data_IF_375060847056
#
_entry.id   IF_375060847056
#
_cell.length_a   1.000
_cell.length_b   1.000
_cell.length_c   1.000
_cell.angle_alpha   90.00
_cell.angle_beta   90.00
_cell.angle_gamma   90.00
#
_symmetry.space_group_name_H-M   'P 1'
#
loop_
_entity.id
_entity.type
_entity.pdbx_description
1 polymer ?
#
# COMPACT_ATOMS: atom_id res chain seq x y z
N UNK A 1 20.57 -3.31 -32.86
CA UNK A 1 19.41 -2.72 -31.98
C UNK A 1 19.75 -1.10 -32.03
N UNK A 2 18.47 -0.24 -32.68
CA UNK A 2 18.70 1.02 -33.12
C UNK A 2 18.49 1.58 -32.44
N UNK A 3 17.63 1.29 -30.96
CA UNK A 3 17.12 2.03 -30.26
C UNK A 3 16.27 0.53 -29.31
N UNK A 4 17.15 0.88 -28.07
CA UNK A 4 16.98 0.26 -26.87
C UNK A 4 17.82 0.54 -25.39
N UNK A 5 17.00 0.43 -24.41
CA UNK A 5 17.63 0.60 -23.22
C UNK A 5 18.06 -1.26 -22.71
N UNK A 6 19.11 -0.88 -23.00
CA UNK A 6 19.85 -2.45 -22.30
C UNK A 6 21.67 -2.14 -22.12
N UNK A 7 22.18 -2.13 -20.78
CA UNK A 7 23.16 -2.28 -20.25
C UNK A 7 24.20 -3.16 -21.00
N UNK A 8 25.36 -2.19 -21.87
CA UNK A 8 26.18 -3.08 -22.25
C UNK A 8 26.37 -2.88 -23.92
N UNK A 9 26.16 -1.49 -24.51
CA UNK A 9 26.97 -0.91 -24.93
C UNK A 9 26.69 -1.24 -26.57
N UNK A 10 24.92 -2.02 -26.70
CA UNK A 10 24.71 -2.38 -28.03
C UNK A 10 24.78 -0.55 -28.84
N UNK A 11 25.74 -1.25 -30.09
CA UNK A 11 25.70 -0.11 -31.56
C UNK A 11 24.07 0.46 -31.54
N UNK A 12 23.52 1.50 -31.96
CA UNK A 12 22.56 1.78 -32.21
C UNK A 12 22.08 3.45 -31.83
N UNK A 13 21.50 4.23 -32.25
CA UNK A 13 21.69 5.66 -32.45
C UNK A 13 20.67 6.58 -31.33
N UNK A 14 19.83 5.66 -31.26
CA UNK A 14 18.63 5.92 -30.34
C UNK A 14 18.79 4.78 -28.77
N UNK A 15 19.89 4.34 -28.44
CA UNK A 15 20.32 3.53 -27.58
C UNK A 15 20.97 4.56 -26.39
N UNK A 16 19.88 4.01 -25.11
CA UNK A 16 20.40 4.91 -23.68
C UNK A 16 20.88 3.44 -22.68
N UNK A 17 21.60 4.12 -21.68
CA UNK A 17 21.53 3.09 -20.66
C UNK A 17 21.35 3.78 -19.36
N UNK A 18 20.10 4.01 -19.02
CA UNK A 18 19.58 4.71 -18.05
C UNK A 18 18.67 3.68 -16.85
N UNK A 19 18.36 3.37 -15.68
CA UNK A 19 17.54 3.34 -15.66
C UNK A 19 16.69 3.30 -15.86
N UNK A 20 15.50 2.29 -16.30
CA UNK A 20 13.96 2.60 -16.87
C UNK A 20 12.98 2.39 -15.85
N UNK A 21 13.44 3.00 -14.76
CA UNK A 21 12.30 3.12 -13.63
C UNK A 21 10.85 2.01 -13.70
N UNK A 22 11.46 1.05 -13.64
CA UNK A 22 10.26 0.02 -13.62
C UNK A 22 9.49 0.18 -12.05
N UNK A 23 8.19 -0.33 -12.37
CA UNK A 23 7.59 -0.39 -10.71
C UNK A 23 7.81 -0.88 -9.78
N UNK A 24 7.72 -2.67 -10.01
CA UNK A 24 8.56 -3.51 -9.24
C UNK A 24 9.48 -4.65 -9.99
N UNK A 25 10.42 -4.44 -10.48
CA UNK A 25 11.12 -5.56 -11.35
C UNK A 25 11.62 -6.76 -10.61
N UNK A 26 11.86 -6.74 -9.00
CA UNK A 26 11.51 -8.11 -8.62
C UNK A 26 11.05 -8.74 -8.25
N UNK A 27 9.54 -8.29 -8.61
CA UNK A 27 7.90 -8.72 -8.23
C UNK A 27 7.63 -8.96 -10.07
N UNK A 28 8.72 -8.54 -11.21
CA UNK A 28 8.16 -9.33 -12.49
C UNK A 28 7.11 -8.40 -12.70
N UNK A 29 6.82 -6.95 -12.09
CA UNK A 29 6.32 -5.77 -12.71
C UNK A 29 7.75 -4.98 -13.60
N UNK A 30 7.10 -5.50 -14.74
CA UNK A 30 8.35 -3.96 -16.12
C UNK A 30 7.41 -2.75 -16.56
N UNK A 31 6.22 -2.57 -15.67
CA UNK A 31 5.57 -1.24 -16.16
C UNK A 31 6.73 -0.24 -15.81
N UNK A 32 6.70 0.89 -16.91
CA UNK A 32 7.36 2.48 -16.75
C UNK A 32 6.37 2.97 -15.98
N UNK A 33 7.25 3.85 -14.58
CA UNK A 33 6.77 4.77 -13.61
C UNK A 33 6.75 6.27 -14.63
N UNK A 34 6.16 6.91 -14.40
CA UNK A 34 6.20 8.77 -14.57
C UNK A 34 7.74 9.13 -14.58
N UNK A 35 8.27 9.87 -15.67
CA UNK A 35 9.65 10.30 -15.47
C UNK A 35 10.29 9.43 -16.17
N UNK A 36 10.47 7.76 -16.41
CA UNK A 36 11.03 6.96 -16.79
C UNK A 36 11.87 7.84 -18.28
N UNK A 37 13.37 7.25 -18.30
CA UNK A 37 13.74 7.68 -19.39
C UNK A 37 13.64 7.23 -20.73
N UNK A 38 12.71 5.46 -20.95
CA UNK A 38 12.33 4.96 -21.46
C UNK A 38 10.86 5.30 -22.39
N UNK A 39 10.49 6.20 -21.84
CA UNK A 39 8.81 6.72 -22.51
C UNK A 39 9.40 7.45 -23.31
N UNK A 40 8.90 7.83 -24.69
CA UNK A 40 8.45 8.29 -25.99
C UNK A 40 10.48 7.83 -26.66
N UNK A 41 10.94 6.65 -26.69
CA UNK A 41 12.49 6.95 -26.46
C UNK A 41 12.81 6.31 -27.68
N UNK A 42 11.90 5.12 -28.16
CA UNK A 42 12.13 3.69 -28.91
C UNK A 42 12.19 4.36 -30.38
N UNK A 43 11.89 3.35 -31.45
CA UNK A 43 12.19 3.89 -32.61
C UNK A 43 10.94 5.29 -33.04
N UNK A 44 11.61 6.28 -33.42
CA UNK A 44 10.64 7.75 -34.01
C UNK A 44 10.12 7.16 -35.57
N UNK A 45 10.16 6.63 -36.19
CA UNK A 45 9.09 5.90 -36.91
C UNK A 45 7.65 5.68 -37.04
N UNK A 46 6.58 6.54 -37.19
CA UNK A 46 5.10 6.69 -36.26
C UNK A 46 4.49 5.65 -36.40
N UNK A 47 4.82 4.81 -37.58
CA UNK A 47 4.21 3.17 -37.53
C UNK A 47 4.13 2.56 -36.42
N UNK A 48 5.28 2.56 -35.53
CA UNK A 48 5.90 2.00 -34.37
C UNK A 48 4.97 2.57 -33.30
N UNK A 49 4.57 3.66 -33.58
CA UNK A 49 4.17 4.70 -32.20
C UNK A 49 2.96 3.62 -31.41
N UNK A 50 3.01 3.91 -30.06
CA UNK A 50 2.08 3.47 -29.25
C UNK A 50 0.58 3.40 -28.99
N UNK A 51 -0.25 2.71 -28.36
CA UNK A 51 -1.32 2.56 -28.69
C UNK A 51 -2.37 4.06 -28.53
N UNK A 52 -1.31 5.31 -27.56
CA UNK A 52 -2.11 6.58 -27.26
C UNK A 52 -1.59 7.83 -28.22
N UNK A 53 -0.75 7.25 -29.23
CA UNK A 53 -0.28 7.61 -30.44
C UNK A 53 0.73 8.69 -30.35
N UNK A 54 1.59 8.18 -29.28
CA UNK A 54 2.78 9.05 -29.02
C UNK A 54 4.34 8.40 -29.47
N UNK A 55 5.30 8.63 -29.33
CA UNK A 55 6.38 7.76 -29.88
C UNK A 55 6.53 6.63 -29.23
N UNK A 56 7.08 5.27 -29.65
CA UNK A 56 7.45 3.75 -29.51
C UNK A 56 8.33 4.39 -28.02
N UNK A 57 7.71 3.57 -26.73
CA UNK A 57 8.33 3.45 -25.44
C UNK A 57 9.72 2.16 -25.62
N UNK A 58 10.49 2.43 -24.83
CA UNK A 58 11.82 1.45 -24.68
C UNK A 58 10.83 0.22 -23.66
N UNK A 59 10.22 0.51 -22.68
CA UNK A 59 9.79 -0.48 -21.69
C UNK A 59 9.31 -2.00 -22.75
N UNK A 60 9.04 -3.14 -21.63
CA UNK A 60 8.00 -4.07 -22.21
C UNK A 60 6.23 -3.65 -22.12
N UNK A 61 5.96 -2.72 -21.50
CA UNK A 61 4.78 -2.32 -21.86
C UNK A 61 4.57 -0.93 -22.09
N UNK A 62 3.91 0.04 -22.84
CA UNK A 62 4.04 1.48 -23.36
C UNK A 62 3.09 1.95 -21.66
N UNK A 63 3.56 3.35 -21.27
CA UNK A 63 2.89 4.12 -20.31
C UNK A 63 2.38 4.86 -21.97
N UNK A 64 0.54 4.90 -21.06
CA UNK A 64 -0.48 5.32 -21.73
C UNK A 64 -0.43 6.81 -21.31
N UNK A 65 -0.42 7.96 -21.92
CA UNK A 65 -0.19 9.40 -21.90
C UNK A 65 -1.46 9.86 -22.59
N UNK A 66 -2.48 9.14 -22.90
CA UNK A 66 -3.37 9.61 -23.84
C UNK A 66 -4.44 10.47 -22.29
N UNK A 67 -4.74 10.16 -21.21
CA UNK A 67 -4.53 10.78 -20.03
C UNK A 67 -3.90 11.28 -18.98
N UNK A 68 -4.25 12.14 -18.29
CA UNK A 68 -2.95 12.73 -16.98
C UNK A 68 -3.01 12.29 -15.96
N UNK A 69 -4.32 10.82 -15.87
CA UNK A 69 -4.25 10.28 -14.42
C UNK A 69 -4.00 8.73 -14.71
N UNK A 70 -3.13 8.09 -13.59
CA UNK A 70 -3.02 6.71 -13.57
C UNK A 70 -3.21 6.09 -12.58
N UNK A 71 -3.96 4.51 -12.37
CA UNK A 71 -3.44 4.50 -11.33
C UNK A 71 -2.79 2.55 -11.52
N UNK A 72 -1.87 2.27 -10.27
CA UNK A 72 -0.95 1.09 -10.67
C UNK A 72 -1.46 0.38 -9.21
N UNK A 73 -1.52 -0.86 -9.22
CA UNK A 73 -1.74 -1.69 -8.38
C UNK A 73 -0.98 -3.08 -8.39
N UNK A 74 0.30 -3.51 -7.46
CA UNK A 74 0.99 -3.64 -7.66
C UNK A 74 1.38 -4.90 -6.11
N UNK A 75 1.17 -6.68 -6.32
CA UNK A 75 1.42 -7.22 -5.22
C UNK A 75 2.92 -7.75 -4.82
N UNK A 76 3.10 -7.57 -3.89
CA UNK A 76 4.73 -8.05 -3.41
C UNK A 76 4.89 -9.11 -3.70
N UNK A 77 4.10 -10.22 -4.01
CA UNK A 77 4.23 -11.91 -4.20
C UNK A 77 3.19 -12.41 -4.99
N UNK A 78 4.02 -13.16 -6.23
CA UNK A 78 3.46 -13.60 -7.29
C UNK A 78 3.40 -15.14 -7.36
N UNK A 79 2.90 -16.16 -7.52
CA UNK A 79 1.58 -16.46 -7.29
C UNK A 79 0.88 -16.29 -6.11
N UNK A 80 -0.09 -15.13 -5.30
CA UNK A 80 -0.85 -15.35 -4.28
C UNK A 80 -1.74 -16.55 -4.20
N UNK A 81 -1.34 -17.21 -3.40
CA UNK A 81 -2.73 -18.14 -2.66
C UNK A 81 -3.01 -17.91 -1.08
N UNK A 82 -4.31 -18.16 -0.98
CA UNK A 82 -4.94 -17.32 -0.27
C UNK A 82 -5.63 -18.84 0.74
N UNK A 83 -4.81 -19.25 1.62
CA UNK A 83 -5.83 -20.56 2.43
C UNK A 83 -6.76 -20.76 2.71
N UNK A 84 -7.29 -22.04 2.86
CA UNK A 84 -8.64 -22.32 3.00
C UNK A 84 -9.17 -21.62 4.22
N UNK A 85 -8.33 -21.43 5.15
CA UNK A 85 -9.03 -20.65 6.63
C UNK A 85 -8.66 -18.86 6.31
N UNK A 86 -8.53 -18.76 4.85
CA UNK A 86 -8.64 -17.30 5.35
C UNK A 86 -6.85 -16.89 5.43
N UNK A 87 -6.46 -15.28 5.17
CA UNK A 87 -5.25 -14.87 4.58
C UNK A 87 -5.18 -13.38 4.30
N UNK A 88 -4.08 -12.99 3.88
CA UNK A 88 -4.00 -12.00 3.58
C UNK A 88 -2.68 -11.69 2.40
N UNK A 89 -2.88 -10.22 1.17
CA UNK A 89 -1.74 -10.47 0.58
C UNK A 89 -1.29 -8.85 0.88
N UNK A 90 -0.38 -8.56 0.92
CA UNK A 90 0.13 -7.32 0.77
C UNK A 90 0.49 -6.39 -1.18
N UNK A 91 0.30 -5.19 -1.48
CA UNK A 91 0.54 -5.02 -2.45
C UNK A 91 0.70 -3.14 -2.39
N UNK A 92 1.74 -2.92 -3.39
CA UNK A 92 1.15 -1.21 -3.61
C UNK A 92 0.33 -0.46 -4.64
N UNK A 93 0.06 0.28 -3.67
CA UNK A 93 -1.32 1.07 -5.20
C UNK A 93 -0.75 2.65 -5.28
N UNK A 94 -0.72 2.94 -6.72
CA UNK A 94 -0.03 4.36 -6.83
C UNK A 94 -1.55 5.18 -7.93
N UNK A 95 -1.40 6.46 -7.52
CA UNK A 95 -2.23 7.39 -8.25
C UNK A 95 -1.38 8.49 -8.92
N UNK A 96 -0.81 8.45 -10.29
CA UNK A 96 -0.30 9.92 -10.90
C UNK A 96 -1.07 10.13 -11.48
N UNK A 97 -0.63 11.88 -11.11
CA UNK A 97 -0.93 13.18 -11.97
C UNK A 97 0.05 13.07 -12.81
N UNK A 98 0.16 13.30 -14.20
CA UNK A 98 1.30 13.66 -15.03
C UNK A 98 1.11 14.69 -15.84
N UNK A 99 -0.07 15.53 -15.72
CA UNK A 99 -1.36 16.75 -15.95
C UNK A 99 -0.34 18.38 -15.16
N UNK A 100 -0.49 19.09 -15.85
CA UNK A 100 0.20 20.32 -15.37
C UNK A 100 -0.49 21.09 -14.09
N UNK A 101 -1.72 20.36 -14.08
CA UNK A 101 -2.50 21.18 -12.76
C UNK A 101 -2.73 19.83 -11.74
N UNK A 102 -2.84 20.24 -10.79
CA UNK A 102 -3.40 19.71 -9.49
C UNK A 102 -4.78 18.52 -9.52
N UNK A 103 -5.14 17.50 -9.57
CA UNK A 103 -6.36 16.53 -9.22
C UNK A 103 -6.87 16.58 -8.41
N UNK A 104 -8.17 16.46 -7.85
CA UNK A 104 -8.67 16.13 -6.75
C UNK A 104 -9.43 14.67 -7.28
N UNK A 105 -8.21 13.35 -6.90
CA UNK A 105 -8.66 12.01 -7.39
C UNK A 105 -9.59 10.86 -6.39
N UNK A 106 -10.57 10.40 -6.58
CA UNK A 106 -11.38 9.49 -6.18
C UNK A 106 -10.69 7.90 -6.28
N UNK A 107 -10.62 7.20 -5.18
CA UNK A 107 -9.30 6.26 -5.46
C UNK A 107 -10.10 4.96 -4.82
N UNK A 108 -10.11 3.41 -5.35
CA UNK A 108 -10.98 2.74 -4.49
C UNK A 108 -10.50 1.46 -5.18
N UNK A 109 -10.46 0.33 -4.51
CA UNK A 109 -10.57 -1.28 -5.09
C UNK A 109 -11.66 -1.70 -4.90
N UNK A 110 -11.44 -2.95 -5.54
CA UNK A 110 -12.61 -3.76 -5.00
C UNK A 110 -12.14 -5.64 -6.22
N UNK A 111 -13.28 -6.56 -5.35
CA UNK A 111 -12.78 -7.64 -6.14
C UNK A 111 -13.82 -8.12 -7.23
N UNK A 112 -13.49 -9.19 -8.10
CA UNK A 112 -14.28 -9.54 -8.70
C UNK A 112 -14.15 -11.08 -8.45
N UNK A 113 -15.34 -11.64 -8.12
CA UNK A 113 -15.49 -13.04 -7.24
C UNK A 113 -15.28 -14.42 -8.17
N UNK A 114 -14.95 -15.22 -7.99
CA UNK A 114 -15.16 -16.25 -8.96
C UNK A 114 -16.30 -16.73 -9.60
N UNK A 115 -17.53 -16.55 -9.17
CA UNK A 115 -18.73 -16.24 -9.85
C UNK A 115 -19.16 -15.44 -10.86
N UNK A 116 -18.05 -14.12 -10.73
CA UNK A 116 -18.12 -13.21 -11.66
C UNK A 116 -18.58 -11.43 -10.99
N UNK A 117 -19.20 -12.22 -9.86
CA UNK A 117 -19.86 -10.99 -9.07
C UNK A 117 -18.89 -10.05 -8.51
N UNK A 118 -18.77 -8.62 -8.70
CA UNK A 118 -18.11 -7.79 -8.34
C UNK A 118 -18.56 -7.77 -6.57
N UNK A 119 -17.80 -7.61 -5.41
CA UNK A 119 -17.68 -6.87 -4.06
C UNK A 119 -16.57 -6.26 -3.76
N UNK A 120 -17.28 -4.94 -2.94
CA UNK A 120 -16.53 -4.02 -2.84
C UNK A 120 -17.50 -2.49 -2.76
N UNK A 121 -16.69 -1.88 -2.16
CA UNK A 121 -15.08 -1.61 -2.23
C UNK A 121 -14.56 -2.34 -0.78
N UNK A 122 -13.35 -2.83 -1.14
CA UNK A 122 -12.67 -3.30 -0.52
C UNK A 122 -11.53 -2.39 0.06
N UNK A 123 -11.10 -1.15 -0.45
CA UNK A 123 -10.24 -0.27 -0.01
C UNK A 123 -11.55 0.97 -0.69
N UNK A 124 -11.33 2.09 0.43
CA UNK A 124 -11.78 3.75 -0.34
C UNK A 124 -13.47 3.46 -0.75
N UNK A 125 -14.07 4.24 -1.26
CA UNK A 125 -13.65 5.01 -2.08
C UNK A 125 -12.70 6.52 -1.43
N UNK A 126 -11.28 6.69 -1.23
CA UNK A 126 -10.92 7.76 -0.82
C UNK A 126 -10.58 9.03 -1.70
N UNK A 127 -11.03 10.67 -0.98
CA UNK A 127 -10.64 11.30 -1.88
C UNK A 127 -9.33 11.59 -1.51
N UNK A 128 -8.26 11.85 -3.44
CA UNK A 128 -7.21 12.29 -2.68
C UNK A 128 -6.64 13.68 -3.69
N UNK A 129 -5.83 14.38 -3.00
CA UNK A 129 -5.36 15.64 -3.97
C UNK A 129 -4.67 15.33 -4.02
N UNK A 130 -3.96 15.34 -5.50
CA UNK A 130 -2.56 14.61 -6.35
C UNK A 130 -2.04 16.23 -7.30
N UNK A 131 -0.88 16.65 -6.77
CA UNK A 131 -0.63 18.02 -7.15
C UNK A 131 -0.20 17.24 -8.49
N UNK A 132 0.71 18.62 -9.56
CA UNK A 132 0.81 18.25 -10.66
C UNK A 132 2.10 17.42 -11.07
N UNK A 133 2.10 16.77 -12.11
CA UNK A 133 3.43 16.01 -11.84
C UNK A 133 3.91 14.85 -11.21
N UNK A 134 3.04 14.42 -10.19
CA UNK A 134 3.31 13.74 -8.55
C UNK A 134 2.50 12.14 -8.86
N UNK A 135 3.16 11.39 -8.33
CA UNK A 135 2.90 10.13 -8.20
C UNK A 135 3.13 9.92 -6.56
N UNK A 136 1.78 9.44 -5.94
CA UNK A 136 1.86 9.59 -4.67
C UNK A 136 1.59 8.12 -4.56
N UNK A 137 2.25 6.81 -3.92
CA UNK A 137 1.97 5.64 -3.10
C UNK A 137 1.37 5.60 -1.84
N UNK A 138 0.86 3.95 -1.70
CA UNK A 138 0.73 4.02 -0.04
C UNK A 138 0.80 1.93 -0.40
N UNK A 139 1.40 1.47 0.64
CA UNK A 139 1.66 0.03 0.44
C UNK A 139 -0.07 -0.50 1.77
N UNK A 140 -0.27 -1.45 0.81
CA UNK A 140 -1.58 -2.09 1.61
C UNK A 140 -1.57 -3.21 2.03
N UNK A 141 -2.31 -4.01 2.74
CA UNK A 141 -2.80 -5.08 3.19
C UNK A 141 -4.06 -5.14 2.94
N UNK A 142 -4.50 -6.73 1.92
CA UNK A 142 -5.92 -6.75 2.30
C UNK A 142 -5.88 -7.98 2.23
N UNK A 143 -6.95 -7.69 3.92
CA UNK A 143 -7.56 -9.10 4.10
C UNK A 143 -8.35 -10.16 3.05
N UNK A 144 -8.26 -11.58 2.89
CA UNK A 144 -9.49 -12.36 2.43
C UNK A 144 -10.13 -13.47 3.33
N UNK A 145 -11.38 -13.07 4.00
CA UNK A 145 -11.54 -14.02 5.25
C UNK A 145 -11.58 -15.29 4.56
N UNK A 146 -11.59 -16.24 5.54
CA UNK A 146 -11.63 -18.08 5.01
C UNK A 146 -13.32 -18.42 4.99
N UNK A 147 -14.13 -17.21 4.95
CA UNK A 147 -15.47 -17.69 4.44
C UNK A 147 -15.63 -17.26 2.91
N UNK A 148 -14.78 -16.74 2.25
CA UNK A 148 -14.78 -16.25 0.90
C UNK A 148 -14.83 -17.81 -0.12
N UNK A 149 -15.39 -17.35 -1.20
CA UNK A 149 -15.47 -18.53 -2.29
C UNK A 149 -14.07 -18.96 -2.52
N UNK A 150 -13.92 -20.12 -2.96
CA UNK A 150 -12.77 -20.65 -3.34
C UNK A 150 -13.08 -20.74 -5.24
N UNK A 151 -11.76 -20.18 -5.40
CA UNK A 151 -11.42 -19.84 -6.81
C UNK A 151 -10.56 -18.79 -6.94
N UNK A 152 -10.92 -18.33 -8.35
CA UNK A 152 -9.86 -16.93 -9.05
C UNK A 152 -10.64 -15.95 -8.84
N UNK A 153 -9.59 -15.11 -8.15
CA UNK A 153 -10.27 -13.30 -7.87
C UNK A 153 -9.69 -12.64 -9.08
N UNK A 154 -10.00 -11.56 -9.28
CA UNK A 154 -9.54 -10.65 -9.71
C UNK A 154 -9.47 -9.30 -8.29
N UNK A 155 -8.46 -8.80 -8.28
CA UNK A 155 -8.34 -7.23 -7.52
C UNK A 155 -8.59 -6.34 -8.43
N UNK A 156 -9.28 -5.05 -8.30
CA UNK A 156 -9.47 -4.25 -9.39
C UNK A 156 -9.26 -2.69 -8.60
N UNK A 157 -8.35 -2.23 -9.18
CA UNK A 157 -8.00 -0.71 -8.39
C UNK A 157 -8.22 0.50 -9.58
N UNK A 158 -9.02 0.95 -9.53
CA UNK A 158 -9.69 2.31 -10.00
C UNK A 158 -9.36 3.49 -9.61
N UNK A 159 -9.53 4.45 -10.38
CA UNK A 159 -9.09 6.68 -9.90
C UNK A 159 -9.95 6.78 -10.92
N UNK A 160 -10.40 7.81 -10.82
CA UNK A 160 -11.59 8.83 -11.10
C UNK A 160 -11.05 10.51 -10.88
N UNK A 161 -11.02 11.30 -11.94
CA UNK A 161 -10.78 12.48 -11.66
C UNK A 161 -11.59 13.58 -12.73
N UNK A 162 -12.87 13.74 -12.34
CA UNK A 162 -13.73 14.86 -13.60
C UNK A 162 -14.23 13.71 -14.58
N UNK A 163 -13.78 13.73 -15.91
CA UNK A 163 -14.50 12.67 -16.50
C UNK A 163 -13.15 11.49 -16.57
N UNK A 164 -12.18 11.85 -16.58
CA UNK A 164 -10.65 11.13 -16.59
C UNK A 164 -10.83 9.92 -15.37
N UNK A 165 -10.25 8.54 -16.21
CA UNK A 165 -10.77 7.17 -15.50
C UNK A 165 -9.34 6.30 -15.91
N UNK A 166 -8.64 6.05 -14.77
CA UNK A 166 -7.85 5.03 -14.92
C UNK A 166 -8.26 3.66 -13.96
N UNK A 167 -7.43 2.22 -14.50
CA UNK A 167 -7.88 1.03 -13.86
C UNK A 167 -6.78 0.63 -13.97
N UNK A 168 -6.24 -0.81 -12.78
CA UNK A 168 -5.45 -1.85 -13.04
C UNK A 168 -6.17 -3.05 -12.21
N UNK A 169 -4.99 -3.92 -12.58
CA UNK A 169 -5.73 -5.40 -11.78
C UNK A 169 -4.48 -6.30 -11.82
N UNK A 170 -4.52 -7.40 -11.00
CA UNK A 170 -4.15 -8.59 -10.73
C UNK A 170 -5.02 -9.69 -10.52
N UNK A 171 -4.68 -10.94 -10.50
CA UNK A 171 -4.96 -11.87 -9.99
C UNK A 171 -4.77 -12.91 -8.55
N UNK A 172 -5.28 -13.57 -7.66
CA UNK A 172 -5.26 -14.14 -6.92
C UNK A 172 -6.35 -15.39 -6.62
N UNK A 173 -5.53 -16.23 -5.93
CA UNK A 173 -6.51 -17.58 -5.88
C UNK A 173 -6.61 -18.13 -4.32
N UNK A 174 -8.10 -18.15 -4.25
CA UNK A 174 -8.36 -18.64 -2.89
C UNK A 174 -8.54 -20.32 -2.87
N UNK A 175 -7.78 -20.70 -2.18
CA UNK A 175 -8.08 -22.40 -1.99
C UNK A 175 -9.56 -23.01 -1.03
N UNK A 176 -9.37 -23.99 -1.11
CA UNK A 176 -10.52 -25.03 -0.09
C UNK A 176 -11.47 -25.11 -0.64
N UNK A 177 -12.99 -25.55 0.32
CA UNK A 177 -14.08 -25.31 -0.04
C UNK A 177 -14.90 -24.04 -0.36
N UNK A 178 -15.75 -23.38 -0.88
CA UNK A 178 -16.68 -22.72 -0.65
C UNK A 178 -17.35 -22.37 0.68
N UNK A 179 -17.04 -21.08 1.63
CA UNK A 179 -17.21 -21.07 2.83
C UNK A 179 -18.81 -20.76 2.98
N UNK A 180 -19.83 -21.58 3.52
CA UNK A 180 -21.17 -20.99 3.71
C UNK A 180 -21.14 -20.22 4.51
N UNK A 181 -21.30 -19.03 3.85
CA UNK A 181 -21.82 -17.54 3.97
C UNK A 181 -21.17 -16.72 5.06
N UNK A 182 -20.47 -15.98 4.19
CA UNK A 182 -19.61 -14.88 4.90
C UNK A 182 -18.87 -13.64 4.03
N UNK A 183 -19.25 -13.15 3.12
CA UNK A 183 -18.94 -11.78 2.86
C UNK A 183 -17.69 -10.57 4.00
N UNK A 184 -18.39 -11.44 5.70
CA UNK A 184 -17.53 -10.37 6.34
C UNK A 184 -16.06 -10.89 6.67
N UNK A 185 -15.34 -9.74 6.85
CA UNK A 185 -13.89 -9.68 7.33
C UNK A 185 -13.08 -9.41 6.16
N UNK A 186 -14.06 -8.93 5.17
CA UNK A 186 -13.01 -8.34 4.32
C UNK A 186 -12.84 -6.96 4.57
N UNK A 187 -11.79 -6.32 4.64
CA UNK A 187 -10.99 -5.46 5.21
C UNK A 187 -9.59 -4.71 4.79
N UNK A 188 -9.08 -3.80 4.42
CA UNK A 188 -7.94 -3.10 3.70
C UNK A 188 -7.16 -2.34 4.78
N UNK A 189 -6.02 -2.39 5.00
CA UNK A 189 -5.21 -1.53 6.31
C UNK A 189 -3.78 -1.19 5.27
N UNK A 190 -3.41 -0.37 6.35
CA UNK A 190 -2.36 0.10 5.67
C UNK A 190 -2.26 1.62 6.04
N UNK A 191 -1.21 2.99 5.25
CA UNK A 191 -1.02 3.86 6.25
C UNK A 191 -2.06 4.95 5.69
N UNK A 192 -2.00 6.00 6.74
CA UNK A 192 -3.16 7.57 6.63
C UNK A 192 -3.39 7.43 4.86
N UNK A 193 -4.70 7.70 4.73
CA UNK A 193 -4.88 8.96 3.69
C UNK A 193 -4.71 10.58 3.73
N UNK A 194 -4.43 10.83 5.24
CA UNK A 194 -4.32 12.22 5.94
C UNK A 194 -3.79 12.98 5.62
N UNK A 195 -2.15 12.44 4.90
CA UNK A 195 -1.35 12.95 4.94
C UNK A 195 -0.55 13.12 3.50
N UNK A 196 -1.53 14.24 2.94
CA UNK A 196 -0.87 15.00 1.58
C UNK A 196 -1.09 16.39 1.65
N UNK A 197 -0.28 17.32 2.62
CA UNK A 197 -0.21 18.91 2.46
C UNK A 197 0.83 18.97 2.03
N UNK A 198 0.87 19.62 1.13
CA UNK A 198 2.51 20.35 0.00
C UNK A 198 3.87 20.17 0.76
N UNK A 199 4.62 19.50 0.14
CA UNK A 199 5.82 19.64 0.01
C UNK A 199 6.86 19.83 0.87
N UNK A 200 7.48 18.31 1.36
CA UNK A 200 8.86 18.39 1.34
C UNK A 200 9.04 16.95 1.04
N UNK A 201 10.05 17.06 -0.38
CA UNK A 201 10.85 15.81 -1.04
C UNK A 201 12.29 15.55 0.28
N UNK A 202 11.82 14.79 1.18
CA UNK A 202 13.25 14.31 1.90
C UNK A 202 13.33 12.79 2.11
N UNK A 203 14.03 12.05 1.64
CA UNK A 203 13.90 10.45 1.77
C UNK A 203 13.36 10.08 2.49
N UNK A 204 12.23 9.30 1.97
CA UNK A 204 12.38 7.63 3.10
C UNK A 204 13.24 7.28 3.99
N UNK A 205 12.88 8.08 4.67
CA UNK A 205 13.64 7.65 6.41
C UNK A 205 12.59 6.65 6.88
N UNK A 206 13.03 5.45 6.85
CA UNK A 206 11.46 4.55 7.90
C UNK A 206 11.62 4.62 9.51
N UNK A 207 10.89 5.67 9.80
CA UNK A 207 10.58 6.27 10.99
C UNK A 207 10.53 5.44 12.18
N UNK A 208 10.57 5.99 13.40
CA UNK A 208 10.07 4.54 14.02
C UNK A 208 8.60 5.25 14.74
N UNK A 209 7.88 3.98 14.94
CA UNK A 209 6.36 4.18 14.51
C UNK A 209 5.45 3.53 15.92
N UNK A 210 4.23 4.09 16.37
CA UNK A 210 3.56 3.06 16.94
C UNK A 210 2.31 3.04 16.52
N UNK A 211 2.25 1.75 16.22
CA UNK A 211 1.35 1.06 15.13
C UNK A 211 -0.47 0.74 16.04
N UNK A 212 -0.08 0.56 17.13
CA UNK A 212 -1.42 1.08 17.82
C UNK A 212 -1.57 -0.36 18.51
N UNK A 213 -2.72 -0.36 19.00
CA UNK A 213 -3.64 -1.46 19.68
C UNK A 213 -4.61 -2.37 19.20
N UNK A 214 -4.77 -3.57 19.02
CA UNK A 214 -5.52 -4.57 18.25
C UNK A 214 -5.91 -5.46 19.10
N UNK A 215 -6.95 -6.01 19.15
CA UNK A 215 -8.01 -5.33 19.51
C UNK A 215 -8.42 -3.96 19.86
N UNK A 216 -9.18 -3.04 19.34
CA UNK A 216 -9.33 -1.88 20.48
C UNK A 216 -11.14 -1.28 19.19
N UNK A 217 -12.23 -1.11 19.97
CA UNK A 217 -12.24 -1.56 21.42
C UNK A 217 -12.00 -2.96 22.25
N UNK A 218 -11.08 -3.56 23.33
CA UNK A 218 -10.86 -4.59 23.77
C UNK A 218 -11.73 -5.11 24.84
N UNK A 219 -11.34 -6.51 25.14
CA UNK A 219 -12.24 -6.88 25.98
C UNK A 219 -11.11 -8.74 26.57
N UNK A 220 -10.62 -8.97 27.55
CA UNK A 220 -9.81 -7.65 28.19
C UNK A 220 -8.09 -7.33 27.71
N UNK A 221 -7.95 -8.46 26.63
CA UNK A 221 -6.86 -8.81 25.95
C UNK A 221 -6.71 -7.81 25.03
N UNK A 222 -5.31 -7.01 24.59
CA UNK A 222 -5.05 -6.07 23.52
C UNK A 222 -3.26 -6.78 23.12
N UNK A 223 -3.13 -6.22 21.62
CA UNK A 223 -1.84 -6.26 21.75
C UNK A 223 -1.30 -4.67 21.08
N UNK A 224 -0.38 -4.09 21.79
CA UNK A 224 0.23 -2.97 20.94
C UNK A 224 1.17 -3.26 20.34
N UNK A 225 1.19 -2.57 19.41
CA UNK A 225 2.81 -2.54 18.08
C UNK A 225 3.34 -1.70 18.06
N UNK A 226 4.57 -1.82 17.57
CA UNK A 226 5.65 -0.48 17.22
C UNK A 226 6.72 -0.97 16.45
N UNK A 227 7.23 -0.13 15.98
CA UNK A 227 8.33 -0.49 14.66
C UNK A 227 9.65 0.47 15.36
N UNK A 228 10.46 -0.35 15.50
CA UNK A 228 12.07 0.47 15.33
C UNK A 228 12.77 0.20 14.30
N UNK A 229 12.95 1.62 14.04
CA UNK A 229 14.62 1.72 12.73
C UNK A 229 15.57 1.40 13.08
N UNK A 230 15.99 1.45 14.27
CA UNK A 230 17.22 1.10 15.04
C UNK A 230 17.03 0.36 16.53
N UNK A 231 18.04 -0.53 16.54
CA UNK A 231 17.95 -0.79 17.83
C UNK A 231 18.10 0.29 19.15
N UNK A 232 17.31 -0.02 19.97
CA UNK A 232 16.82 1.09 21.06
C UNK A 232 16.73 1.04 22.16
N UNK A 233 16.94 1.85 24.00
CA UNK A 233 15.45 1.74 24.84
C UNK A 233 14.42 2.07 24.56
N UNK A 234 13.86 1.31 24.91
CA UNK A 234 12.28 1.53 24.66
C UNK A 234 11.40 1.24 25.66
N UNK A 235 10.77 2.52 26.47
CA UNK A 235 9.51 2.37 27.01
C UNK A 235 8.33 2.46 26.54
N UNK A 236 7.70 1.48 26.94
CA UNK A 236 6.42 1.66 26.66
C UNK A 236 5.59 1.07 27.86
N UNK A 237 4.63 2.23 28.01
CA UNK A 237 3.70 2.26 29.35
C UNK A 237 2.25 2.98 28.84
N UNK A 238 1.59 2.64 29.84
CA UNK A 238 0.20 2.46 30.09
C UNK A 238 -0.57 3.57 31.47
N UNK A 239 -1.56 4.21 30.76
CA UNK A 239 -2.33 5.41 31.55
C UNK A 239 -3.48 5.27 31.70
N UNK A 240 -4.29 6.13 32.62
CA UNK A 240 -5.69 5.82 32.99
C UNK A 240 -5.76 7.74 32.11
N UNK A 241 -7.07 7.99 32.28
CA UNK A 241 -7.65 9.52 31.60
C UNK A 241 -7.24 10.43 32.19
N UNK A 242 -6.56 10.00 33.54
CA UNK A 242 -6.46 11.20 34.67
C UNK A 242 -4.57 11.48 34.19
N UNK A 243 -4.41 10.62 33.51
CA UNK A 243 -2.69 10.36 33.10
C UNK A 243 -1.61 9.76 34.38
N UNK A 244 -2.52 8.62 35.31
CA UNK A 244 -1.46 8.22 36.29
C UNK A 244 -1.15 6.84 35.91
N UNK A 245 -0.09 6.93 35.31
CA UNK A 245 0.62 5.44 35.11
C UNK A 245 -0.06 4.27 35.81
N UNK A 246 -0.42 3.17 34.73
CA UNK A 246 -1.29 2.10 35.31
C UNK A 246 -0.37 0.65 35.07
N UNK A 247 0.95 0.60 33.88
CA UNK A 247 1.53 -0.24 34.00
C UNK A 247 2.69 0.41 33.15
N UNK A 248 3.58 -0.62 33.42
CA UNK A 248 5.12 -0.76 31.53
C UNK A 248 4.69 -1.80 31.55
N UNK A 249 4.79 -1.83 30.18
CA UNK A 249 4.75 -3.05 29.02
C UNK A 249 5.99 -3.43 28.75
N UNK A 250 6.44 -2.43 28.15
CA UNK A 250 8.28 -2.33 27.92
C UNK A 250 9.33 -1.52 28.84
N UNK A 251 10.33 -1.93 29.21
CA UNK A 251 11.66 -0.88 29.27
C UNK A 251 12.76 -1.40 29.42
N UNK A 252 13.16 -1.20 28.40
CA UNK A 252 14.27 -1.99 28.22
C UNK A 252 15.14 -1.96 26.35
N UNK A 253 15.81 -2.66 26.24
CA UNK A 253 16.83 -2.68 24.93
C UNK A 253 15.47 -3.40 23.71
N UNK A 254 15.36 -2.73 22.88
CA UNK A 254 15.21 -4.26 21.37
C UNK A 254 15.70 -3.85 20.18
N UNK A 255 16.12 -4.53 19.65
CA UNK A 255 16.13 -4.37 18.16
C UNK A 255 15.65 -3.89 17.14
N UNK A 256 16.15 -3.37 16.06
CA UNK A 256 15.27 -3.15 14.87
C UNK A 256 14.07 -3.93 14.60
N UNK A 257 13.19 -3.31 14.00
CA UNK A 257 12.22 -4.39 13.72
C UNK A 257 11.19 -4.11 14.10
N UNK A 258 10.04 -4.73 13.76
CA UNK A 258 8.27 -4.88 14.61
C UNK A 258 8.16 -5.67 15.79
N UNK A 259 7.85 -4.89 16.80
CA UNK A 259 7.67 -5.94 18.10
C UNK A 259 5.99 -5.73 18.16
N UNK A 260 5.92 -7.20 18.86
CA UNK A 260 4.35 -7.04 19.20
C UNK A 260 4.34 -6.88 21.78
N UNK A 261 3.55 -6.31 21.91
CA UNK A 261 3.26 -6.57 23.19
C UNK A 261 2.05 -6.98 23.73
N UNK A 262 1.78 -7.84 24.15
CA UNK A 262 0.08 -7.91 25.00
C UNK A 262 -0.01 -7.08 26.15
N UNK A 263 -1.35 -6.92 26.44
CA UNK A 263 -1.54 -5.81 27.68
C UNK A 263 -3.01 -6.78 27.90
N UNK A 264 -2.73 -7.21 28.99
CA UNK A 264 -4.13 -7.82 30.10
C UNK A 264 -4.51 -6.60 31.06
N UNK A 265 -5.77 -6.61 30.37
CA UNK A 265 -6.49 -5.32 31.36
C UNK A 265 -7.56 -6.20 32.72
N UNK A 266 -7.42 -7.28 32.79
CA UNK A 266 -8.43 -8.13 33.49
C UNK A 266 -8.63 -7.23 35.16
N UNK A 267 -7.67 -6.71 35.53
CA UNK A 267 -7.99 -6.02 36.62
C UNK A 267 -8.41 -4.79 36.58
N UNK A 268 -8.88 -4.16 35.46
CA UNK A 268 -9.09 -2.42 35.15
C UNK A 268 -10.96 -2.51 34.77
N UNK A 269 -10.97 -1.18 35.44
CA UNK A 269 -12.63 -1.12 34.85
C UNK A 269 -12.63 -0.84 33.53
N UNK A 270 -13.94 -1.10 33.17
CA UNK A 270 -13.88 -0.42 31.25
C UNK A 270 -14.05 1.05 31.53
N UNK A 271 -13.16 1.42 30.41
CA UNK A 271 -12.86 3.22 29.88
C UNK A 271 -12.18 3.02 29.17
N UNK A 272 -11.21 4.61 28.88
CA UNK A 272 -10.32 5.30 28.01
C UNK A 272 -9.07 4.59 28.86
N UNK A 273 -8.23 4.33 27.88
CA UNK A 273 -6.80 4.15 28.38
C UNK A 273 -5.88 4.56 27.35
N UNK A 274 -4.55 5.35 27.91
CA UNK A 274 -3.79 6.11 27.08
C UNK A 274 -2.11 4.91 26.91
N UNK A 275 -1.42 4.65 25.93
CA UNK A 275 -0.19 4.24 25.83
C UNK A 275 0.42 5.11 25.42
N UNK A 276 2.09 5.19 25.90
CA UNK A 276 2.94 6.21 25.47
C UNK A 276 4.31 5.35 25.23
N UNK A 277 4.81 5.32 23.54
CA UNK A 277 6.25 4.37 23.41
C UNK A 277 6.94 5.40 23.57
N UNK A 278 8.01 5.27 24.26
CA UNK A 278 9.29 6.74 24.34
C UNK A 278 10.67 5.63 23.34
N UNK A 279 11.40 5.93 22.72
CA UNK A 279 12.59 5.57 22.06
C UNK A 279 13.95 6.59 21.49
N UNK A 280 14.51 6.70 22.03
CA UNK A 280 15.64 7.61 22.17
C UNK A 280 14.91 9.06 22.37
N UNK A 281 14.86 9.69 21.57
CA UNK A 281 13.96 10.70 20.83
C UNK A 281 12.58 10.87 20.57
N UNK A 282 12.23 9.80 19.94
CA UNK A 282 10.99 9.27 19.52
C UNK A 282 10.14 9.27 20.94
N UNK A 283 8.54 9.29 20.50
CA UNK A 283 8.01 9.62 21.65
C UNK A 283 6.40 10.10 20.70
N UNK A 284 5.53 9.03 21.02
CA UNK A 284 4.56 8.77 20.09
C UNK A 284 3.47 8.00 21.60
N UNK A 285 1.78 8.54 20.94
CA UNK A 285 0.85 7.84 22.02
C UNK A 285 -0.31 7.63 21.51
N UNK A 286 -0.95 6.77 22.02
CA UNK A 286 -2.63 6.32 21.06
C UNK A 286 -3.11 6.07 22.25
N UNK A 287 -4.49 5.93 22.11
CA UNK A 287 -5.67 5.60 22.59
C UNK A 287 -5.87 4.12 22.60
N UNK A 288 -6.75 3.47 23.63
CA UNK A 288 -7.32 2.19 23.46
C UNK A 288 -8.54 2.64 24.44
N UNK A 289 -9.52 1.36 23.78
CA UNK A 289 -11.05 1.54 24.77
C UNK A 289 -10.70 -0.32 25.43
N UNK A 290 -10.90 -0.20 26.60
CA UNK A 290 -11.46 -1.80 27.46
C UNK A 290 -12.78 -1.36 27.81
N UNK A 291 -13.59 -2.62 26.92
CA UNK A 291 -15.39 -2.87 26.93
C UNK A 291 -15.22 -4.13 27.72
N UNK A 292 -15.80 -4.61 28.80
CA UNK A 292 -16.07 -5.72 29.56
C UNK A 292 -17.42 -6.14 29.55
#
# INVERSE_FOLDING_TARGET
MTYSDVLGGYAGQGNIDADPLFISPEWNDYRLQWGSPCIDAGDPDPQYNDPDSTRADMGAFYFDQSVPLRVLVTPFEMPIEIPATGGSFDYYIQVTNSGLLGLSVDVWCDVTLPNGNVFGPTLGPVNVEVGSEITLGRERTQNVPGGAPAGTYVYNAYATAGTDISTDSFTFEKLGSAGLDGLAGWFNTGESFEEIGEGSSTALQEEFALLGAYPNPFNPLTVLSFKLHDASIVNLAVYDISGRLVTTLVNGWRDAGIHEVTFDASGLPSGVYLYRLTAGEFSDSGKMVLMK
#
